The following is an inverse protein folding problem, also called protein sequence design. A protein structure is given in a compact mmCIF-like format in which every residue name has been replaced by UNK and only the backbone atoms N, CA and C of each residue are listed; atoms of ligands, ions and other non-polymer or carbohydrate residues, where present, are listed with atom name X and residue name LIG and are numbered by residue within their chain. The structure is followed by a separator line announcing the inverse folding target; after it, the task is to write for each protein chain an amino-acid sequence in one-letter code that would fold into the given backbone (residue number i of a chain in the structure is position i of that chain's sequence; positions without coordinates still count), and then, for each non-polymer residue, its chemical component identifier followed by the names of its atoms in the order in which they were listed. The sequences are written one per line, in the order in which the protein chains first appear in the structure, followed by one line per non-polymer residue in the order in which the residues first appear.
data_IF_125651891297
#
_entry.id   IF_125651891297
#
_cell.length_a   1.000
_cell.length_b   1.000
_cell.length_c   1.000
_cell.angle_alpha   90.00
_cell.angle_beta   90.00
_cell.angle_gamma   90.00
#
_symmetry.space_group_name_H-M   'P 1'
#
loop_
_entity.id
_entity.type
_entity.pdbx_description
1 polymer ?
#
# COMPACT_ATOMS: atom_id res chain seq x y z
N UNK A 1 -33.22 -10.81 -23.41
CA UNK A 1 -33.18 -9.78 -22.60
C UNK A 1 -31.93 -10.32 -21.92
N UNK A 2 -31.19 -10.97 -22.09
CA UNK A 2 -29.45 -11.08 -21.75
C UNK A 2 -28.94 -9.67 -21.51
N UNK A 3 -28.99 -9.50 -19.93
CA UNK A 3 -27.96 -8.78 -19.11
C UNK A 3 -26.73 -9.19 -19.13
N UNK A 4 -25.76 -8.45 -19.82
CA UNK A 4 -24.04 -8.89 -19.32
C UNK A 4 -23.93 -7.68 -18.71
N UNK A 5 -23.36 -7.55 -17.04
CA UNK A 5 -22.71 -6.54 -16.08
C UNK A 5 -21.10 -7.22 -16.53
N UNK A 6 -20.32 -6.21 -16.91
CA UNK A 6 -18.94 -6.40 -17.13
C UNK A 6 -18.32 -5.62 -16.01
N UNK A 7 -18.10 -6.24 -14.92
CA UNK A 7 -17.68 -5.93 -13.57
C UNK A 7 -16.92 -7.55 -13.43
N UNK A 8 -15.63 -7.19 -12.83
CA UNK A 8 -15.01 -8.39 -12.45
C UNK A 8 -15.74 -8.36 -10.69
N UNK A 9 -16.16 -9.83 -10.41
CA UNK A 9 -16.66 -10.22 -9.06
C UNK A 9 -15.15 -9.88 -8.49
N UNK A 10 -14.53 -9.31 -7.89
CA UNK A 10 -13.92 -9.27 -6.12
C UNK A 10 -15.43 -9.63 -5.26
N UNK A 11 -15.10 -10.91 -4.78
CA UNK A 11 -15.98 -11.32 -3.65
C UNK A 11 -15.20 -10.52 -2.42
N UNK A 12 -16.19 -10.17 -2.08
CA UNK A 12 -15.98 -9.42 -0.78
C UNK A 12 -16.52 -10.37 0.54
N UNK A 13 -16.00 -10.47 1.66
CA UNK A 13 -16.11 -11.24 2.45
C UNK A 13 -16.44 -9.92 3.83
N UNK A 14 -17.99 -10.12 4.03
CA UNK A 14 -18.21 -9.25 4.73
C UNK A 14 -18.36 -9.91 5.85
N UNK A 15 -17.73 -8.82 6.99
CA UNK A 15 -16.59 -8.80 8.10
C UNK A 15 -17.55 -7.75 8.57
N UNK A 16 -18.80 -7.79 9.54
CA UNK A 16 -19.45 -7.17 10.56
C UNK A 16 -18.76 -7.34 11.98
N UNK A 17 -18.02 -6.49 12.59
CA UNK A 17 -17.57 -6.71 13.57
C UNK A 17 -17.46 -5.24 14.43
N UNK A 18 -19.01 -5.05 15.42
CA UNK A 18 -19.10 -4.78 16.47
C UNK A 18 -17.57 -3.63 17.19
N UNK A 19 -18.27 -2.03 16.13
CA UNK A 19 -17.70 -1.06 17.05
C UNK A 19 -18.67 -0.02 16.85
N UNK A 20 -19.54 0.27 17.88
CA UNK A 20 -20.69 1.46 18.05
C UNK A 20 -20.18 2.75 17.40
N UNK A 21 -20.05 3.10 16.53
CA UNK A 21 -20.00 4.07 15.52
C UNK A 21 -20.44 3.97 14.03
N UNK A 22 -21.59 4.03 13.66
CA UNK A 22 -22.45 3.65 12.75
C UNK A 22 -21.62 5.33 11.61
N UNK A 23 -20.43 5.05 10.34
CA UNK A 23 -20.03 5.59 9.94
C UNK A 23 -21.35 5.86 8.82
N UNK A 24 -22.13 6.78 8.68
CA UNK A 24 -23.33 7.26 7.63
C UNK A 24 -21.98 7.41 6.68
N UNK A 25 -22.50 6.92 5.53
CA UNK A 25 -22.17 6.95 4.02
C UNK A 25 -22.57 7.51 3.14
N UNK A 26 -23.89 8.30 3.62
CA UNK A 26 -24.88 8.72 2.54
C UNK A 26 -24.10 10.67 2.18
N UNK A 27 -23.24 11.08 2.54
CA UNK A 27 -22.52 12.53 2.99
C UNK A 27 -21.50 11.87 1.48
N UNK A 28 -22.18 12.98 0.36
CA UNK A 28 -21.08 13.21 -1.02
C UNK A 28 -19.77 13.44 -0.51
N UNK A 29 -18.83 13.48 -1.53
CA UNK A 29 -17.94 14.03 -1.54
C UNK A 29 -17.47 15.40 -2.05
N UNK A 30 -17.53 16.37 -0.57
CA UNK A 30 -17.59 17.59 -1.24
C UNK A 30 -17.69 18.68 -0.21
N UNK A 31 -17.68 18.05 1.07
CA UNK A 31 -17.21 18.85 2.36
C UNK A 31 -15.64 18.75 2.71
N UNK A 32 -15.79 19.69 2.97
CA UNK A 32 -14.35 20.66 3.19
C UNK A 32 -13.96 20.17 4.71
N UNK A 33 -13.20 19.03 4.78
CA UNK A 33 -13.15 18.93 6.43
C UNK A 33 -12.44 20.09 6.97
N UNK A 34 -12.79 21.25 7.12
CA UNK A 34 -11.67 21.86 7.94
C UNK A 34 -10.77 21.32 8.86
N UNK A 35 -9.48 21.73 8.68
CA UNK A 35 -8.57 21.17 9.10
C UNK A 35 -8.48 21.39 10.52
N UNK A 36 -9.41 21.45 11.82
CA UNK A 36 -9.30 21.70 13.36
C UNK A 36 -7.97 21.17 13.42
N UNK A 37 -6.85 21.77 13.68
CA UNK A 37 -5.79 21.15 13.78
C UNK A 37 -6.13 19.91 14.85
N UNK A 38 -5.57 18.47 14.44
CA UNK A 38 -5.32 17.38 14.69
C UNK A 38 -4.15 16.94 15.94
N UNK A 39 -3.29 18.69 15.99
CA UNK A 39 -2.58 18.74 16.33
C UNK A 39 -2.48 18.48 18.09
N UNK A 40 -4.18 19.41 18.38
CA UNK A 40 -4.37 19.27 19.87
C UNK A 40 -5.02 18.01 20.64
N UNK A 41 -4.43 16.10 19.83
CA UNK A 41 -5.23 15.55 20.71
C UNK A 41 -4.74 13.94 21.00
N UNK A 42 -3.25 14.35 21.06
CA UNK A 42 -1.92 13.40 21.24
C UNK A 42 -2.27 13.03 22.77
N UNK A 43 -2.86 12.09 23.79
CA UNK A 43 -2.68 11.88 24.61
C UNK A 43 -1.02 11.15 24.86
N UNK A 44 -0.24 11.99 25.45
CA UNK A 44 1.07 11.23 25.80
C UNK A 44 1.01 10.26 27.14
N UNK A 45 1.49 9.13 27.37
CA UNK A 45 1.45 8.64 28.26
C UNK A 45 2.53 7.94 29.10
N UNK A 46 3.17 7.78 29.99
CA UNK A 46 4.48 7.43 30.58
C UNK A 46 4.55 6.11 31.03
N UNK A 47 5.10 5.25 30.97
CA UNK A 47 5.14 3.88 31.63
C UNK A 47 6.61 3.51 31.96
N UNK A 48 7.19 3.47 32.71
CA UNK A 48 8.43 2.72 33.28
C UNK A 48 8.48 1.54 33.48
N UNK A 49 9.68 0.78 32.50
CA UNK A 49 10.01 -0.64 32.29
C UNK A 49 11.07 -1.36 33.34
N UNK A 50 12.06 0.02 33.17
CA UNK A 50 13.30 -0.44 34.12
C UNK A 50 13.57 0.71 34.86
N UNK A 51 14.34 0.95 35.63
CA UNK A 51 15.12 1.93 36.34
C UNK A 51 15.83 2.82 35.41
N UNK A 52 16.13 2.20 34.14
CA UNK A 52 17.22 3.66 32.93
C UNK A 52 16.12 3.44 32.21
N UNK A 53 15.11 3.01 31.67
CA UNK A 53 14.05 3.06 30.46
C UNK A 53 12.74 3.35 31.20
N UNK A 54 12.47 4.79 30.57
CA UNK A 54 10.84 4.89 30.50
C UNK A 54 10.18 4.53 28.77
N UNK A 55 9.48 4.02 28.63
CA UNK A 55 8.09 4.15 27.27
C UNK A 55 7.35 5.11 27.52
N UNK A 56 7.38 6.63 26.09
CA UNK A 56 6.51 7.34 26.07
C UNK A 56 5.47 7.15 24.57
N UNK A 57 4.50 6.66 25.15
CA UNK A 57 3.51 6.42 23.97
C UNK A 57 2.51 7.65 24.01
N UNK A 58 3.03 7.86 22.09
CA UNK A 58 1.69 8.66 21.65
C UNK A 58 1.07 7.87 20.31
N UNK A 59 1.30 8.96 19.60
CA UNK A 59 1.37 8.39 18.35
C UNK A 59 2.24 7.18 17.75
N UNK A 60 3.13 7.21 18.63
CA UNK A 60 4.45 6.12 18.13
C UNK A 60 5.37 5.95 19.56
N UNK A 61 5.80 4.30 20.40
CA UNK A 61 6.24 4.45 21.10
C UNK A 61 7.79 4.59 21.00
N UNK A 62 8.18 5.93 22.03
CA UNK A 62 9.53 6.05 22.54
C UNK A 62 10.22 5.55 23.32
N UNK A 63 11.16 4.84 23.46
CA UNK A 63 12.24 4.83 24.58
C UNK A 63 12.99 5.41 24.73
N UNK A 64 13.02 6.03 26.04
CA UNK A 64 13.43 7.30 26.82
C UNK A 64 14.27 6.63 27.55
N UNK A 65 15.95 6.49 27.07
CA UNK A 65 16.89 5.74 28.20
C UNK A 65 17.46 7.09 28.63
N UNK A 66 17.88 7.04 30.29
CA UNK A 66 18.45 7.92 31.05
C UNK A 66 19.76 7.63 31.56
N UNK A 67 20.90 8.11 31.72
CA UNK A 67 22.52 7.80 32.57
C UNK A 67 23.40 9.16 32.63
N UNK A 68 23.05 9.43 33.90
CA UNK A 68 24.93 10.45 33.80
C UNK A 68 23.96 11.71 33.43
N UNK A 69 22.70 11.88 33.40
CA UNK A 69 21.96 13.15 33.20
C UNK A 69 21.79 13.34 31.58
N UNK A 70 22.08 11.97 30.89
CA UNK A 70 22.19 12.34 29.39
C UNK A 70 20.72 11.29 28.80
N UNK A 71 20.55 11.53 27.73
CA UNK A 71 19.02 10.67 26.39
C UNK A 71 20.06 10.19 25.96
N UNK A 72 18.94 9.19 25.65
CA UNK A 72 19.38 7.82 24.20
C UNK A 72 17.70 7.74 23.73
N UNK A 73 17.53 8.00 22.60
CA UNK A 73 16.03 8.01 22.23
C UNK A 73 15.84 6.73 21.40
N UNK A 74 15.15 5.98 21.37
CA UNK A 74 15.04 4.57 20.27
C UNK A 74 13.53 4.95 19.83
N UNK A 75 13.36 4.67 18.77
CA UNK A 75 11.99 4.67 17.80
C UNK A 75 11.49 6.14 17.10
N UNK A 76 12.24 7.05 17.83
CA UNK A 76 12.08 8.50 17.23
C UNK A 76 12.13 9.70 18.34
N UNK A 77 11.64 11.15 17.91
CA UNK A 77 11.33 12.30 18.36
C UNK A 77 10.71 13.18 18.07
N UNK A 78 9.59 12.96 19.07
CA UNK A 78 8.35 13.86 18.62
C UNK A 78 8.67 15.36 19.27
N UNK A 79 8.75 16.42 18.81
CA UNK A 79 9.26 17.56 19.53
C UNK A 79 7.79 18.28 20.31
N UNK A 80 6.71 17.43 20.13
CA UNK A 80 5.33 17.60 21.40
C UNK A 80 6.32 16.59 22.38
N UNK A 81 6.30 15.55 21.92
CA UNK A 81 6.82 14.22 23.41
C UNK A 81 8.14 15.27 24.03
N UNK A 82 9.05 15.17 23.46
CA UNK A 82 9.99 16.30 24.32
C UNK A 82 10.05 17.38 25.04
N UNK A 83 8.88 18.40 24.66
CA UNK A 83 8.40 19.30 25.44
C UNK A 83 8.00 18.73 26.67
N UNK A 84 7.05 17.70 26.09
CA UNK A 84 6.16 17.34 27.36
C UNK A 84 6.96 16.47 28.65
N UNK A 85 8.06 15.65 28.12
CA UNK A 85 8.93 15.22 29.13
C UNK A 85 10.42 15.99 29.60
N UNK A 86 10.03 17.49 29.22
CA UNK A 86 11.56 18.26 29.72
C UNK A 86 12.73 17.73 28.89
N UNK A 87 12.57 17.39 28.06
CA UNK A 87 14.19 17.03 27.28
C UNK A 87 14.63 17.78 26.47
N UNK A 88 15.67 18.39 26.95
CA UNK A 88 16.32 19.12 25.57
C UNK A 88 16.94 18.43 24.77
N UNK A 89 17.17 19.33 23.35
CA UNK A 89 17.96 18.63 22.62
C UNK A 89 19.18 18.37 23.11
N UNK A 90 19.67 19.52 24.13
CA UNK A 90 21.17 19.91 24.86
C UNK A 90 21.31 18.38 25.33
N UNK A 91 20.31 17.45 26.05
CA UNK A 91 20.12 16.35 26.99
C UNK A 91 20.44 14.81 25.97
N UNK A 92 20.17 15.11 24.73
CA UNK A 92 20.60 14.02 23.65
C UNK A 92 21.62 14.12 23.44
N UNK A 93 21.85 12.45 23.07
CA UNK A 93 22.95 12.13 22.90
C UNK A 93 23.00 11.34 21.31
N UNK A 94 22.05 10.55 21.77
CA UNK A 94 21.58 9.83 20.17
C UNK A 94 20.38 9.30 19.82
N UNK A 95 20.08 8.93 19.27
CA UNK A 95 17.94 8.91 18.88
C UNK A 95 18.62 7.47 17.86
N UNK A 96 17.99 6.88 18.06
CA UNK A 96 17.84 5.59 17.31
C UNK A 96 16.67 5.34 16.48
N UNK A 97 16.91 5.18 15.18
CA UNK A 97 15.31 4.89 14.04
C UNK A 97 15.73 3.82 14.05
N UNK A 98 14.29 2.64 13.68
CA UNK A 98 14.03 1.22 13.61
C UNK A 98 14.02 1.33 11.96
N UNK A 99 13.44 2.12 11.06
CA UNK A 99 12.88 1.89 10.10
C UNK A 99 12.52 3.73 9.17
N UNK A 100 12.44 3.62 8.01
CA UNK A 100 12.74 4.79 7.07
C UNK A 100 11.42 5.59 7.31
N UNK A 101 10.09 5.16 8.01
CA UNK A 101 9.09 5.83 7.99
C UNK A 101 8.78 7.36 8.74
N UNK A 102 8.25 8.15 8.33
CA UNK A 102 8.46 9.87 8.57
C UNK A 102 7.44 9.91 9.90
N UNK A 103 7.10 8.58 10.24
CA UNK A 103 6.41 8.81 12.26
C UNK A 103 7.60 8.64 12.94
N UNK A 104 7.91 7.37 12.83
CA UNK A 104 9.57 6.47 13.25
C UNK A 104 10.32 7.67 13.42
N UNK A 105 10.57 9.01 12.20
CA UNK A 105 11.86 9.79 11.84
C UNK A 105 11.82 10.72 12.38
N UNK A 106 10.30 11.01 12.78
CA UNK A 106 9.58 12.64 12.98
C UNK A 106 10.55 13.19 14.45
N UNK A 107 11.07 14.77 13.69
CA UNK A 107 11.98 15.27 14.98
C UNK A 107 13.59 15.15 14.61
N UNK A 108 13.47 14.05 13.65
CA UNK A 108 15.33 13.40 13.80
C UNK A 108 15.71 14.89 12.47
N UNK A 109 14.69 15.26 11.86
CA UNK A 109 15.88 16.26 11.00
C UNK A 109 16.29 17.69 11.98
N UNK A 110 15.38 17.55 13.52
CA UNK A 110 15.92 19.51 13.85
C UNK A 110 16.81 18.49 14.79
N UNK A 111 16.75 17.32 15.78
CA UNK A 111 17.92 16.94 16.38
C UNK A 111 19.15 17.03 15.73
N UNK A 112 18.79 16.51 14.39
CA UNK A 112 20.13 16.53 13.98
C UNK A 112 20.93 17.80 13.47
N UNK A 113 20.29 18.67 12.93
CA UNK A 113 20.47 20.17 12.91
C UNK A 113 21.33 20.80 14.33
N UNK A 114 20.81 19.98 15.38
CA UNK A 114 21.20 20.29 16.76
C UNK A 114 22.37 20.21 17.56
N UNK A 115 23.25 18.77 16.49
CA UNK A 115 23.95 18.31 16.88
C UNK A 115 23.66 16.45 17.04
N UNK A 116 22.88 16.48 18.11
CA UNK A 116 22.39 15.57 17.92
C UNK A 116 22.80 13.85 16.91
N UNK A 117 23.19 12.82 17.27
CA UNK A 117 23.83 11.80 17.00
C UNK A 117 21.88 11.18 16.18
N UNK A 118 22.14 10.93 14.42
CA UNK A 118 20.66 10.12 14.10
C UNK A 118 21.67 8.74 13.82
N UNK A 119 21.07 7.88 14.47
CA UNK A 119 21.71 6.44 13.87
C UNK A 119 20.36 5.88 12.92
N UNK A 120 20.57 5.06 11.65
CA UNK A 120 19.43 4.81 11.37
C UNK A 120 19.95 3.35 10.77
N UNK A 121 18.76 2.40 10.25
CA UNK A 121 19.01 1.27 9.09
C UNK A 121 19.86 1.65 8.20
N UNK A 122 21.05 0.60 8.22
CA UNK A 122 22.39 0.87 6.50
C UNK A 122 21.78 0.64 5.63
N UNK A 123 20.67 -0.11 5.21
CA UNK A 123 20.08 -0.42 3.85
C UNK A 123 19.22 0.68 3.54
N UNK A 124 18.55 1.56 4.63
CA UNK A 124 17.60 2.10 4.39
C UNK A 124 18.25 3.70 4.30
N UNK A 125 19.30 4.24 4.66
CA UNK A 125 20.10 5.33 5.05
C UNK A 125 19.84 6.09 3.77
N UNK A 126 20.05 5.91 2.44
CA UNK A 126 19.29 6.96 1.41
C UNK A 126 18.20 7.42 1.48
N UNK A 127 17.49 6.68 2.12
CA UNK A 127 15.60 7.24 2.37
C UNK A 127 15.69 8.46 3.07
N UNK A 128 16.56 8.71 3.94
CA UNK A 128 16.69 9.43 5.16
C UNK A 128 17.87 10.80 4.58
N UNK A 129 19.16 10.45 3.63
CA UNK A 129 19.74 11.22 3.40
C UNK A 129 19.64 12.16 1.94
N UNK A 130 18.68 11.21 0.98
CA UNK A 130 18.34 11.96 -0.42
C UNK A 130 16.72 11.73 -0.45
N UNK A 131 15.94 12.46 0.77
CA UNK A 131 14.18 11.51 0.38
C UNK A 131 13.87 12.23 -0.85
N UNK A 132 14.25 13.13 -1.57
CA UNK A 132 13.95 14.43 -2.61
C UNK A 132 14.02 13.36 -3.93
N UNK A 133 14.85 11.94 -4.01
CA UNK A 133 15.13 10.83 -5.07
C UNK A 133 13.88 9.98 -5.08
N UNK A 134 13.35 9.64 -4.04
CA UNK A 134 12.07 8.84 -3.82
C UNK A 134 10.64 9.78 -4.01
N UNK A 135 10.76 11.17 -3.86
CA UNK A 135 9.46 12.19 -3.79
C UNK A 135 9.59 12.65 -5.35
N UNK A 136 10.74 12.29 -5.74
CA UNK A 136 10.84 13.23 -7.58
C UNK A 136 11.19 12.09 -8.56
N UNK A 137 11.19 10.66 -8.16
CA UNK A 137 10.95 9.55 -8.99
C UNK A 137 9.77 9.47 -9.95
N UNK A 138 9.22 9.13 -10.86
CA UNK A 138 8.16 8.70 -11.94
C UNK A 138 7.61 7.38 -11.44
N UNK A 139 8.62 6.32 -11.30
CA UNK A 139 9.08 5.28 -10.65
C UNK A 139 7.79 5.04 -9.45
N UNK A 140 8.02 6.23 -8.74
CA UNK A 140 7.16 5.79 -7.40
C UNK A 140 5.97 6.82 -7.35
N UNK A 141 5.69 7.05 -8.26
CA UNK A 141 4.64 8.26 -8.47
C UNK A 141 3.87 7.85 -9.68
N UNK A 142 3.87 7.31 -10.91
CA UNK A 142 3.12 6.68 -12.27
C UNK A 142 2.82 5.56 -12.16
N UNK A 143 3.91 4.54 -12.55
CA UNK A 143 4.07 3.29 -12.34
C UNK A 143 4.32 2.19 -11.02
N UNK A 144 3.55 2.91 -10.15
CA UNK A 144 3.87 2.08 -8.06
C UNK A 144 3.16 1.09 -8.50
N UNK A 145 4.01 -0.33 -8.95
CA UNK A 145 2.99 -1.61 -8.67
C UNK A 145 4.23 -2.19 -7.54
N UNK A 146 5.01 -2.01 -7.64
CA UNK A 146 5.40 -1.32 -5.76
C UNK A 146 5.54 -0.88 -5.23
N UNK A 147 5.20 -1.18 -3.50
CA UNK A 147 5.18 -0.30 -2.50
C UNK A 147 6.51 -0.37 -1.22
N UNK A 148 7.77 -1.05 -2.07
CA UNK A 148 8.34 -0.88 -1.20
C UNK A 148 9.48 0.37 -1.65
N UNK A 149 10.12 1.04 -1.30
CA UNK A 149 9.93 1.91 -0.37
C UNK A 149 8.66 2.63 -0.07
N UNK A 150 7.74 2.23 0.76
CA UNK A 150 6.19 2.73 0.66
C UNK A 150 6.09 4.62 1.35
N UNK A 151 4.48 5.12 0.64
CA UNK A 151 4.91 6.72 0.77
C UNK A 151 4.81 7.13 2.15
N UNK A 152 4.84 6.80 3.08
CA UNK A 152 5.39 6.98 4.09
C UNK A 152 6.96 7.10 4.53
N UNK A 153 7.94 7.76 3.65
CA UNK A 153 8.84 8.27 3.94
C UNK A 153 9.20 9.49 4.42
N UNK A 154 10.44 10.04 5.07
CA UNK A 154 10.85 11.30 5.45
C UNK A 154 10.50 11.90 4.68
N UNK A 155 10.06 13.37 4.13
CA UNK A 155 9.91 14.48 3.73
C UNK A 155 11.12 15.16 3.56
N UNK A 156 11.82 15.33 4.49
CA UNK A 156 13.09 16.52 4.30
C UNK A 156 14.23 15.44 4.70
N UNK A 157 15.14 15.67 4.32
CA UNK A 157 16.67 15.02 4.34
C UNK A 157 17.25 15.10 6.09
N UNK A 158 17.76 14.02 6.31
CA UNK A 158 18.70 14.14 7.58
C UNK A 158 19.50 13.90 7.63
N UNK A 159 20.68 14.60 8.37
CA UNK A 159 22.18 14.18 8.54
C UNK A 159 22.36 12.77 9.16
N UNK A 160 22.20 11.97 8.43
CA UNK A 160 22.69 10.17 9.13
C UNK A 160 23.89 10.82 9.69
N UNK A 161 24.18 10.42 10.66
CA UNK A 161 25.59 10.30 11.67
C UNK A 161 25.92 8.55 11.54
N UNK A 162 25.29 7.59 11.67
CA UNK A 162 25.87 6.38 11.55
C UNK A 162 24.64 5.27 11.01
N UNK A 163 24.45 4.50 9.90
CA UNK A 163 23.96 2.87 9.85
C UNK A 163 24.46 2.07 10.20
N UNK A 164 23.13 1.30 10.79
CA UNK A 164 23.62 0.05 11.46
C UNK A 164 23.27 -0.94 11.05
N UNK A 165 23.48 -2.26 11.14
CA UNK A 165 22.71 -3.27 10.84
C UNK A 165 23.38 -4.44 11.59
N UNK A 166 22.48 -5.76 11.49
CA UNK A 166 22.60 -7.10 12.43
C UNK A 166 24.03 -7.21 12.56
N UNK A 167 24.13 -7.29 13.86
CA UNK A 167 25.28 -8.03 14.62
C UNK A 167 26.28 -6.94 15.17
N UNK A 168 25.89 -5.55 14.61
CA UNK A 168 26.32 -4.30 15.23
C UNK A 168 25.67 -4.56 16.98
N UNK A 169 27.11 -3.48 17.32
CA UNK A 169 26.68 -2.74 18.86
C UNK A 169 27.16 -1.54 18.61
N UNK A 170 25.85 -1.27 19.70
CA UNK A 170 26.12 0.56 20.19
C UNK A 170 26.58 0.46 21.41
N UNK A 171 27.35 1.33 22.16
CA UNK A 171 27.56 1.82 23.12
C UNK A 171 27.28 3.33 23.16
N UNK A 172 26.95 3.22 24.45
CA UNK A 172 26.52 4.70 24.80
C UNK A 172 26.50 4.43 26.51
N UNK A 173 27.47 5.01 27.30
CA UNK A 173 27.71 5.28 28.48
C UNK A 173 27.68 4.27 29.48
N UNK A 174 28.40 2.89 28.67
CA UNK A 174 28.40 1.92 29.59
C UNK A 174 27.08 0.48 29.45
N UNK A 175 26.22 1.44 28.66
CA UNK A 175 25.33 0.30 28.06
C UNK A 175 25.20 0.02 26.74
N UNK A 176 25.18 -1.38 26.42
CA UNK A 176 25.61 -2.27 24.86
C UNK A 176 23.92 -2.25 24.66
N UNK A 177 24.08 -1.73 22.98
CA UNK A 177 22.61 -1.75 22.29
C UNK A 177 23.00 -2.51 21.58
N UNK A 178 22.55 -3.77 21.14
CA UNK A 178 22.75 -4.88 19.66
C UNK A 178 21.47 -4.43 18.78
N UNK A 179 21.91 -4.73 17.61
CA UNK A 179 21.14 -4.72 16.74
C UNK A 179 20.79 -5.45 15.33
N UNK A 180 19.48 -6.18 15.49
CA UNK A 180 19.18 -7.38 14.69
C UNK A 180 18.53 -6.83 13.37
N UNK A 181 18.97 -7.13 12.51
CA UNK A 181 18.14 -7.36 11.14
C UNK A 181 16.67 -7.44 11.42
N UNK A 182 15.61 -6.47 10.97
CA UNK A 182 14.34 -6.60 11.02
C UNK A 182 13.72 -6.36 10.05
N UNK A 183 13.78 -6.92 8.75
CA UNK A 183 12.78 -6.92 7.26
C UNK A 183 11.62 -7.43 8.02
N UNK A 184 11.03 -6.47 7.81
CA UNK A 184 9.60 -7.25 7.09
C UNK A 184 8.39 -5.60 6.67
N UNK A 185 8.15 -5.33 7.40
CA UNK A 185 6.89 -3.63 6.79
C UNK A 185 7.80 -2.75 6.28
N UNK A 186 9.32 -2.84 6.46
CA UNK A 186 10.34 -2.13 5.34
C UNK A 186 11.35 -2.87 5.26
N UNK A 187 12.34 -2.82 3.81
CA UNK A 187 13.09 -3.76 3.73
C UNK A 187 14.11 -3.38 4.48
N UNK A 188 14.75 -2.70 5.16
CA UNK A 188 15.72 -2.32 5.97
C UNK A 188 15.92 -2.26 6.97
N UNK A 189 14.72 -2.54 7.86
CA UNK A 189 13.88 -1.80 9.20
C UNK A 189 15.14 -3.11 9.87
N UNK A 190 15.17 -2.61 11.49
CA UNK A 190 16.12 -2.83 12.24
C UNK A 190 15.52 -2.95 13.86
N UNK A 191 15.65 -3.99 14.45
CA UNK A 191 15.83 -4.30 16.18
C UNK A 191 16.63 -3.42 16.87
N UNK A 192 16.41 -2.68 18.10
CA UNK A 192 17.39 -2.52 19.12
C UNK A 192 17.12 -3.42 20.08
N UNK A 193 18.24 -3.92 20.67
CA UNK A 193 18.15 -4.52 21.87
C UNK A 193 19.07 -4.33 23.09
N UNK A 194 18.24 -3.52 24.04
CA UNK A 194 18.92 -2.76 25.36
C UNK A 194 18.79 -3.56 26.54
N UNK A 195 20.11 -3.98 27.56
CA UNK A 195 19.80 -4.72 28.45
C UNK A 195 21.08 -4.06 29.42
N UNK A 196 19.99 -3.96 30.58
CA UNK A 196 21.36 -3.33 31.98
C UNK A 196 20.81 -4.70 33.05
N UNK A 197 21.91 -5.45 32.96
CA UNK A 197 21.54 -6.47 34.45
C UNK A 197 20.74 -7.46 32.94
N UNK A 198 19.95 -8.61 33.51
CA UNK A 198 19.08 -9.71 33.78
C UNK A 198 17.94 -9.20 32.77
N UNK A 199 16.95 -7.66 32.46
CA UNK A 199 16.35 -7.47 31.93
C UNK A 199 16.63 -6.74 30.59
N UNK A 200 16.17 -7.80 29.33
CA UNK A 200 16.49 -7.08 28.15
C UNK A 200 14.98 -6.73 27.72
N UNK A 201 15.14 -5.44 26.80
CA UNK A 201 13.89 -4.93 26.08
C UNK A 201 14.28 -4.59 24.58
N UNK A 202 13.50 -5.30 23.84
CA UNK A 202 13.90 -5.35 22.48
C UNK A 202 12.52 -4.16 21.71
N UNK A 203 13.38 -3.00 21.20
CA UNK A 203 12.72 -2.07 20.42
C UNK A 203 12.20 -2.87 19.02
N UNK A 204 11.13 -2.96 18.88
CA UNK A 204 10.81 -4.31 17.23
C UNK A 204 10.46 -3.32 16.33
N UNK A 205 10.33 -1.86 15.96
CA UNK A 205 9.51 -1.37 14.93
C UNK A 205 8.61 -1.83 14.90
N UNK A 206 8.14 -1.73 13.96
CA UNK A 206 6.64 -2.37 13.43
C UNK A 206 6.21 -3.75 12.82
N UNK A 207 6.80 -4.77 13.44
CA UNK A 207 6.92 -5.95 13.19
C UNK A 207 5.78 -6.32 13.38
N UNK A 208 5.55 -5.48 15.00
CA UNK A 208 4.03 -6.09 15.92
C UNK A 208 3.71 -4.98 16.44
N UNK A 209 2.28 -4.95 16.72
CA UNK A 209 1.40 -3.80 17.65
C UNK A 209 1.49 -4.23 18.71
N UNK A 210 1.19 -5.31 19.34
CA UNK A 210 0.32 -5.72 20.10
C UNK A 210 0.39 -7.77 20.35
N UNK A 211 -0.76 -7.93 21.05
CA UNK A 211 -0.53 -9.34 21.52
C UNK A 211 -1.15 -10.03 20.26
N UNK A 212 -0.58 -10.62 19.09
CA UNK A 212 -1.16 -11.26 18.06
C UNK A 212 -1.81 -10.40 16.91
N UNK A 213 -0.97 -8.78 16.95
CA UNK A 213 -1.20 -7.75 16.23
C UNK A 213 -0.40 -7.32 15.04
N UNK A 214 -0.88 -6.34 14.22
CA UNK A 214 -0.16 -5.84 13.50
C UNK A 214 -0.24 -4.28 13.49
N UNK A 215 0.85 -3.36 13.16
CA UNK A 215 -0.16 -2.14 12.47
C UNK A 215 -1.01 -1.58 11.60
N UNK A 216 -0.16 -2.66 10.53
CA UNK A 216 -1.29 -2.77 9.18
C UNK A 216 -0.63 -3.65 8.32
N UNK A 217 -1.34 -4.03 6.89
CA UNK A 217 -1.20 -5.43 6.49
C UNK A 217 -0.39 -5.62 4.76
N UNK A 218 -0.36 -4.07 4.69
CA UNK A 218 -0.45 -3.16 3.37
C UNK A 218 1.50 -3.59 3.09
N UNK A 219 1.67 -3.01 4.18
CA UNK A 219 3.57 -3.22 4.21
C UNK A 219 4.08 -4.41 3.91
N UNK A 220 2.92 -5.58 4.53
CA UNK A 220 3.57 -6.99 3.99
C UNK A 220 3.29 -7.38 2.54
N UNK A 221 3.23 -6.82 2.09
CA UNK A 221 2.57 -6.93 0.35
C UNK A 221 4.71 -6.71 0.15
N UNK A 222 4.84 -8.27 -0.96
CA UNK A 222 5.93 -7.98 -1.34
C UNK A 222 5.78 -9.34 -2.87
N UNK A 223 7.56 -9.39 -3.18
CA UNK A 223 7.16 -9.88 -4.38
C UNK A 223 7.59 -11.47 -4.27
N UNK A 224 7.22 -12.57 -5.40
CA UNK A 224 7.65 -14.03 -5.19
C UNK A 224 7.73 -14.49 -6.78
N UNK A 225 8.98 -14.81 -7.19
CA UNK A 225 9.37 -15.80 -8.69
C UNK A 225 7.87 -16.73 -8.74
N UNK A 226 7.44 -16.27 -10.15
CA UNK A 226 6.75 -17.64 -10.79
C UNK A 226 7.42 -18.89 -10.79
N UNK A 227 6.30 -20.20 -11.10
CA UNK A 227 6.97 -20.94 -11.73
C UNK A 227 6.95 -20.85 -12.92
N UNK A 228 7.67 -20.96 -14.12
CA UNK A 228 8.04 -20.88 -15.69
C UNK A 228 8.43 -19.38 -15.50
N UNK A 229 9.24 -18.88 -14.71
CA UNK A 229 9.80 -17.33 -15.26
C UNK A 229 8.31 -16.36 -14.82
N UNK A 230 9.38 -14.97 -14.75
CA UNK A 230 8.60 -13.55 -14.20
C UNK A 230 8.88 -13.70 -12.54
N UNK A 231 7.68 -12.75 -12.20
CA UNK A 231 7.48 -12.11 -10.78
C UNK A 231 6.21 -11.87 -10.21
N UNK A 232 5.11 -12.33 -9.56
CA UNK A 232 4.22 -11.80 -8.63
C UNK A 232 4.93 -10.52 -8.12
N UNK A 233 4.62 -9.45 -8.25
CA UNK A 233 4.56 -8.19 -8.27
C UNK A 233 3.96 -8.04 -6.73
N UNK A 234 4.29 -6.38 -6.18
CA UNK A 234 3.74 -6.39 -4.34
C UNK A 234 2.44 -5.86 -4.83
N UNK A 235 1.80 -5.34 -5.77
CA UNK A 235 0.54 -5.01 -6.02
C UNK A 235 -0.25 -6.46 -6.24
N UNK A 236 0.34 -7.54 -5.74
CA UNK A 236 -0.19 -9.04 -6.26
C UNK A 236 -0.17 -9.54 -4.52
N UNK A 237 1.27 -9.30 -4.35
CA UNK A 237 1.70 -10.26 -3.68
C UNK A 237 1.12 -10.05 -2.12
N UNK A 238 -0.19 -10.47 -1.81
CA UNK A 238 -0.64 -10.04 -0.21
C UNK A 238 0.36 -11.13 0.96
N UNK A 239 0.65 -10.68 1.68
CA UNK A 239 1.18 -10.80 2.86
C UNK A 239 2.39 -11.64 2.90
N UNK A 240 3.16 -11.55 1.60
CA UNK A 240 4.36 -12.95 0.68
C UNK A 240 4.98 -12.09 2.43
N UNK A 241 5.54 -10.68 2.92
CA UNK A 241 6.07 -11.01 3.78
C UNK A 241 6.23 -11.17 5.04
N UNK A 242 5.45 -11.77 5.30
CA UNK A 242 4.71 -12.69 6.64
C UNK A 242 5.68 -13.26 7.04
N UNK A 243 6.38 -14.27 6.44
CA UNK A 243 7.32 -15.08 6.66
C UNK A 243 8.69 -14.26 7.14
N UNK A 244 9.35 -12.95 6.85
CA UNK A 244 10.05 -12.32 6.62
C UNK A 244 9.87 -11.62 8.54
N UNK A 245 8.43 -11.13 8.45
CA UNK A 245 8.04 -10.81 9.83
C UNK A 245 8.26 -11.57 10.83
N UNK A 246 8.00 -12.73 10.95
CA UNK A 246 7.80 -13.53 11.67
C UNK A 246 9.50 -14.20 12.42
N UNK A 247 10.44 -14.32 11.00
CA UNK A 247 11.27 -15.01 11.35
C UNK A 247 12.45 -13.72 12.21
N UNK A 248 12.16 -12.12 11.72
CA UNK A 248 12.70 -11.09 12.61
C UNK A 248 12.44 -11.15 13.94
N UNK A 249 10.85 -11.16 13.98
CA UNK A 249 10.31 -11.72 15.51
C UNK A 249 11.10 -12.71 16.50
N UNK A 250 11.56 -13.73 15.47
CA UNK A 250 12.15 -15.30 16.13
C UNK A 250 13.96 -14.99 16.46
N UNK A 251 14.44 -13.87 15.81
CA UNK A 251 15.53 -13.91 15.91
C UNK A 251 15.65 -12.57 16.84
N UNK A 252 14.52 -11.61 17.57
CA UNK A 252 14.42 -11.22 18.53
C UNK A 252 14.12 -11.72 19.62
N UNK A 253 13.26 -12.85 19.71
CA UNK A 253 12.95 -13.65 20.65
C UNK A 253 14.29 -14.45 21.11
N UNK A 254 14.97 -15.35 20.28
CA UNK A 254 16.07 -15.53 20.58
C UNK A 254 17.13 -14.94 22.11
N UNK A 255 17.16 -13.97 21.63
CA UNK A 255 17.64 -12.87 23.01
C UNK A 255 17.15 -12.92 24.54
N UNK A 256 15.71 -13.58 24.32
CA UNK A 256 15.39 -13.55 25.51
C UNK A 256 14.56 -12.13 26.22
N UNK A 257 14.06 -11.34 25.29
CA UNK A 257 13.84 -9.98 26.19
C UNK A 257 12.74 -10.26 27.10
N UNK A 258 12.35 -9.18 28.07
CA UNK A 258 11.57 -9.41 28.62
C UNK A 258 10.15 -9.01 28.43
N UNK A 259 10.32 -7.54 27.59
CA UNK A 259 9.51 -6.70 26.96
C UNK A 259 10.05 -6.36 25.59
N UNK A 260 8.71 -6.72 24.43
CA UNK A 260 9.17 -6.02 22.75
C UNK A 260 7.74 -4.48 23.41
N UNK A 261 8.56 -3.54 22.58
CA UNK A 261 8.20 -2.44 22.83
C UNK A 261 8.39 -2.14 20.92
N UNK A 262 6.75 -2.56 20.46
CA UNK A 262 6.96 -2.12 19.42
C UNK A 262 6.77 -0.15 18.99
N UNK A 263 6.79 0.28 17.58
CA UNK A 263 6.89 1.56 17.22
C UNK A 263 5.16 2.08 16.98
N UNK A 264 4.27 1.20 16.96
CA UNK A 264 3.18 1.41 17.12
C UNK A 264 2.58 0.58 18.31
N UNK A 265 1.30 0.76 18.89
CA UNK A 265 0.06 -0.19 19.66
C UNK A 265 1.23 -0.40 21.05
N UNK A 266 0.84 -1.39 21.64
CA UNK A 266 1.36 -1.83 23.16
C UNK A 266 2.04 -2.10 23.62
N UNK A 267 3.04 -1.69 24.61
CA UNK A 267 4.30 -2.60 25.02
C UNK A 267 3.67 -4.35 25.13
N UNK A 268 4.59 -5.02 24.96
CA UNK A 268 4.17 -6.28 25.65
C UNK A 268 5.18 -6.94 26.32
N UNK A 269 4.26 -7.77 27.45
CA UNK A 269 5.19 -8.37 28.31
C UNK A 269 5.36 -9.81 28.32
N UNK A 270 4.40 -10.59 27.64
CA UNK A 270 4.43 -11.66 27.43
C UNK A 270 5.03 -11.97 25.96
N UNK A 271 6.18 -12.16 25.63
CA UNK A 271 6.95 -11.84 24.21
C UNK A 271 6.34 -13.16 23.55
N UNK A 272 6.88 -14.18 24.03
CA UNK A 272 6.56 -15.43 23.47
C UNK A 272 5.16 -15.91 22.77
N UNK A 273 3.94 -15.30 23.74
CA UNK A 273 2.79 -15.61 23.34
C UNK A 273 1.93 -14.85 22.44
N UNK A 274 3.00 -13.55 22.19
CA UNK A 274 2.28 -12.70 21.83
C UNK A 274 2.30 -13.14 20.36
N UNK A 275 4.07 -13.83 20.14
CA UNK A 275 4.65 -13.65 18.56
C UNK A 275 4.03 -14.88 17.99
N UNK A 276 3.40 -16.04 19.25
CA UNK A 276 2.89 -16.94 18.57
C UNK A 276 1.39 -16.82 18.91
N UNK A 277 0.74 -16.12 18.84
CA UNK A 277 -0.36 -15.61 18.89
C UNK A 277 -0.22 -15.03 17.01
N UNK A 278 0.17 -14.32 17.07
CA UNK A 278 0.34 -13.48 15.47
C UNK A 278 1.27 -14.47 14.51
N UNK A 279 1.28 -15.20 14.40
CA UNK A 279 1.87 -16.29 13.81
C UNK A 279 0.47 -17.66 13.49
N UNK A 280 -0.12 -17.35 14.41
CA UNK A 280 -1.45 -18.57 14.37
C UNK A 280 -2.30 -17.80 13.55
N UNK A 281 -2.69 -15.81 14.02
CA UNK A 281 -3.40 -15.17 12.97
C UNK A 281 -2.94 -15.32 11.69
N UNK A 282 -1.96 -14.96 11.00
CA UNK A 282 -1.17 -14.96 10.10
C UNK A 282 -1.52 -15.79 9.28
N UNK A 283 -1.00 -17.24 9.55
CA UNK A 283 -1.33 -18.21 8.97
C UNK A 283 -2.72 -18.38 8.16
N UNK A 284 -3.84 -18.08 9.49
CA UNK A 284 -5.28 -18.24 9.31
C UNK A 284 -5.84 -17.44 7.76
N UNK A 285 -5.40 -16.11 8.21
CA UNK A 285 -5.44 -15.19 6.89
C UNK A 285 -5.01 -15.50 5.56
N UNK A 286 -3.53 -15.71 5.73
CA UNK A 286 -3.46 -16.46 4.55
C UNK A 286 -3.51 -17.54 3.61
N UNK A 287 -4.44 -18.43 4.79
CA UNK A 287 -4.98 -19.88 4.34
C UNK A 287 -6.54 -19.17 3.88
N UNK A 288 -7.20 -18.45 4.51
CA UNK A 288 -8.22 -17.51 3.86
C UNK A 288 -8.35 -16.60 2.86
N UNK A 289 -7.40 -16.05 2.48
CA UNK A 289 -6.83 -15.22 1.18
C UNK A 289 -6.43 -16.57 -0.34
N UNK A 290 -6.16 -17.56 0.28
CA UNK A 290 -5.66 -18.35 -0.65
C UNK A 290 -6.35 -19.01 -1.15
N UNK A 291 -7.66 -19.19 -0.30
CA UNK A 291 -8.85 -19.78 -0.68
C UNK A 291 -10.23 -19.16 -1.49
N UNK A 292 -9.85 -17.96 -1.65
CA UNK A 292 -10.30 -17.03 -2.72
C UNK A 292 -9.80 -15.89 -3.50
N UNK A 293 -8.58 -16.01 -3.25
CA UNK A 293 -8.10 -15.13 -4.31
C UNK A 293 -7.30 -15.36 -5.80
N UNK A 294 -7.79 -14.68 -6.62
CA UNK A 294 -8.19 -14.36 -8.16
C UNK A 294 -6.02 -15.03 -8.64
N UNK A 295 -5.86 -14.27 -7.28
CA UNK A 295 -3.75 -14.53 -7.64
C UNK A 295 -3.36 -16.05 -7.86
N UNK A 296 -4.27 -17.13 -7.50
CA UNK A 296 -4.27 -18.26 -8.05
C UNK A 296 -4.63 -18.78 -9.17
N UNK A 297 -5.56 -17.79 -9.70
CA UNK A 297 -5.88 -18.10 -10.90
C UNK A 297 -4.86 -17.35 -12.45
N UNK A 298 -4.57 -16.48 -11.89
CA UNK A 298 -3.28 -15.71 -12.80
C UNK A 298 -2.38 -15.49 -12.62
N UNK A 299 -1.58 -16.12 -11.88
CA UNK A 299 -0.60 -16.76 -10.66
C UNK A 299 -0.25 -18.12 -10.72
N UNK A 300 -0.57 -18.93 -11.45
CA UNK A 300 -0.78 -20.17 -10.78
C UNK A 300 0.43 -20.60 -10.66
N UNK A 301 0.30 -21.31 -9.39
CA UNK A 301 1.44 -22.23 -9.12
C UNK A 301 2.48 -20.47 -7.79
N UNK A 302 2.29 -19.64 -7.74
CA UNK A 302 2.64 -18.66 -6.70
C UNK A 302 2.60 -19.21 -5.53
N UNK A 303 1.50 -20.30 -4.70
CA UNK A 303 1.26 -20.86 -4.00
C UNK A 303 1.02 -22.28 -4.24
N UNK A 304 1.86 -23.24 -4.42
CA UNK A 304 1.61 -24.39 -4.59
C UNK A 304 0.86 -25.19 -3.48
N UNK A 305 1.54 -24.63 -2.17
CA UNK A 305 0.49 -25.23 -1.13
C UNK A 305 -1.07 -25.31 -1.27
N UNK A 306 -1.53 -24.25 -2.61
CA UNK A 306 -2.93 -24.21 -2.16
C UNK A 306 -3.67 -23.94 -3.69
N UNK A 307 -3.38 -25.26 -4.25
CA UNK A 307 -3.92 -25.86 -5.73
C UNK A 307 -5.07 -25.46 -6.00
N UNK A 308 -5.29 -24.57 -7.28
CA UNK A 308 -6.32 -24.53 -7.89
C UNK A 308 -7.04 -25.29 -8.91
N UNK A 309 -8.34 -25.86 -8.96
CA UNK A 309 -8.83 -26.57 -9.80
C UNK A 309 -9.49 -25.62 -10.71
N UNK A 310 -8.73 -25.68 -11.80
CA UNK A 310 -9.35 -24.32 -12.62
C UNK A 310 -10.52 -25.22 -13.65
N UNK A 311 -10.66 -26.56 -13.43
CA UNK A 311 -12.07 -26.71 -14.32
C UNK A 311 -13.33 -26.51 -13.33
N UNK A 312 -13.82 -26.14 -12.18
CA UNK A 312 -14.63 -25.25 -11.49
C UNK A 312 -14.90 -24.27 -12.04
N UNK A 313 -13.83 -23.58 -12.54
CA UNK A 313 -14.03 -22.07 -12.64
C UNK A 313 -14.34 -21.58 -14.08
N UNK A 314 -13.16 -23.00 -15.19
CA UNK A 314 -14.15 -22.91 -16.65
C UNK A 314 -15.79 -23.37 -16.90
N UNK A 315 -15.94 -23.95 -16.03
CA UNK A 315 -17.40 -24.66 -16.16
C UNK A 315 -18.32 -22.88 -15.81
N UNK A 316 -18.22 -22.23 -14.82
CA UNK A 316 -19.01 -20.93 -15.12
C UNK A 316 -18.67 -20.32 -15.82
N UNK A 317 -17.91 -19.87 -17.30
CA UNK A 317 -17.37 -19.27 -17.98
C UNK A 317 -18.71 -18.95 -19.15
N UNK A 318 -19.25 -18.00 -19.55
CA UNK A 318 -20.10 -17.97 -20.32
C UNK A 318 -19.68 -17.21 -21.94
N UNK A 319 -19.59 -17.78 -22.95
CA UNK A 319 -19.28 -17.30 -24.25
C UNK A 319 -19.48 -15.77 -24.21
N UNK A 320 -19.15 -14.73 -24.97
CA UNK A 320 -19.15 -13.15 -24.80
C UNK A 320 -20.59 -13.34 -26.22
N UNK A 321 -21.46 -12.27 -25.79
CA UNK A 321 -22.19 -12.20 -26.74
C UNK A 321 -21.45 -11.78 -28.22
N UNK A 322 -22.23 -12.29 -29.09
CA UNK A 322 -21.20 -12.03 -30.42
C UNK A 322 -21.08 -10.61 -31.08
N UNK A 323 -22.01 -9.88 -30.01
CA UNK A 323 -21.35 -8.27 -30.78
C UNK A 323 -20.27 -8.01 -29.52
N UNK A 324 -19.89 -8.69 -28.51
CA UNK A 324 -18.37 -7.87 -28.06
C UNK A 324 -17.26 -9.07 -28.65
N UNK A 325 -16.17 -8.19 -28.82
CA UNK A 325 -15.00 -8.49 -29.55
C UNK A 325 -13.78 -8.20 -28.12
N UNK A 326 -12.90 -9.24 -28.37
CA UNK A 326 -11.65 -9.47 -27.59
C UNK A 326 -10.33 -9.05 -28.19
N UNK A 327 -10.21 -7.39 -28.12
CA UNK A 327 -9.06 -6.87 -29.34
C UNK A 327 -7.60 -7.14 -28.06
N UNK A 328 -7.66 -6.84 -26.84
CA UNK A 328 -5.96 -7.41 -26.01
C UNK A 328 -5.99 -7.02 -24.69
N UNK A 329 -4.94 -7.26 -23.98
CA UNK A 329 -5.08 -6.89 -22.73
C UNK A 329 -6.32 -7.16 -22.24
N UNK A 330 -6.59 -5.87 -21.39
CA UNK A 330 -7.74 -5.67 -20.69
C UNK A 330 -8.96 -4.78 -21.84
N UNK A 331 -8.39 -4.65 -23.03
CA UNK A 331 -9.40 -3.80 -23.65
C UNK A 331 -10.48 -4.62 -24.02
N UNK A 332 -11.88 -4.81 -24.44
CA UNK A 332 -13.05 -4.83 -25.30
C UNK A 332 -13.47 -4.29 -25.95
N UNK A 333 -14.21 -4.43 -27.23
CA UNK A 333 -15.27 -3.63 -27.96
C UNK A 333 -16.71 -3.60 -28.07
N UNK A 334 -17.53 -2.88 -27.98
CA UNK A 334 -19.05 -3.58 -28.22
C UNK A 334 -18.90 -3.06 -29.58
N UNK A 335 -19.72 -3.78 -30.89
CA UNK A 335 -19.80 -3.53 -32.23
C UNK A 335 -21.04 -3.75 -32.69
N UNK A 336 -21.01 -2.33 -32.93
CA UNK A 336 -22.76 -2.13 -33.84
C UNK A 336 -22.84 -2.79 -35.32
N UNK A 337 -24.17 -2.95 -35.38
CA UNK A 337 -24.96 -3.61 -36.28
C UNK A 337 -24.09 -2.85 -37.94
N UNK A 338 -23.81 -1.70 -37.85
CA UNK A 338 -22.78 -0.82 -39.13
C UNK A 338 -21.69 -0.85 -39.20
N UNK A 339 -21.01 -1.89 -37.88
CA UNK A 339 -19.59 -2.09 -37.82
C UNK A 339 -18.92 -1.23 -36.70
N UNK A 340 -19.41 -0.10 -36.44
CA UNK A 340 -18.57 0.84 -35.43
C UNK A 340 -18.67 0.03 -34.04
N UNK A 341 -17.38 0.58 -33.53
CA UNK A 341 -17.34 0.20 -31.86
C UNK A 341 -17.04 1.09 -30.73
N UNK A 342 -17.40 0.79 -30.44
CA UNK A 342 -17.54 1.28 -29.01
C UNK A 342 -16.18 0.12 -27.62
N UNK A 343 -14.88 1.06 -28.12
CA UNK A 343 -13.70 0.62 -26.95
C UNK A 343 -14.35 0.41 -25.65
N UNK A 344 -13.86 -0.41 -24.79
CA UNK A 344 -13.69 -0.47 -22.97
C UNK A 344 -12.42 -0.69 -22.85
N UNK A 345 -11.69 0.64 -22.18
CA UNK A 345 -10.17 0.65 -22.24
C UNK A 345 -8.86 0.35 -23.19
N UNK A 346 -7.77 0.85 -23.12
CA UNK A 346 -7.14 1.26 -24.47
C UNK A 346 -5.29 1.21 -23.16
N UNK A 347 -4.86 0.15 -23.62
CA UNK A 347 -3.41 0.52 -23.10
C UNK A 347 -2.89 -0.53 -24.07
N UNK A 348 -0.86 -0.33 -24.04
CA UNK A 348 -0.18 -0.75 -25.16
C UNK A 348 -0.47 -1.06 -26.02
N UNK A 349 -0.63 -2.42 -26.86
CA UNK A 349 -0.63 -2.87 -28.54
C UNK A 349 -2.11 -2.60 -28.90
N UNK A 350 -2.89 -2.08 -28.19
CA UNK A 350 -4.42 -1.95 -28.34
C UNK A 350 -4.84 -1.22 -29.64
N UNK A 351 -4.38 -0.17 -29.70
CA UNK A 351 -4.18 0.50 -31.45
C UNK A 351 -4.01 0.15 -32.06
N UNK A 352 -2.85 -0.88 -31.98
CA UNK A 352 -2.47 -1.77 -33.36
C UNK A 352 -2.95 -3.03 -33.87
N UNK A 353 -3.80 -3.25 -32.63
CA UNK A 353 -4.53 -4.59 -32.36
C UNK A 353 -6.22 -4.25 -33.18
N UNK A 354 -6.53 -3.26 -33.02
CA UNK A 354 -7.92 -2.53 -33.60
C UNK A 354 -7.23 -2.06 -34.76
N UNK A 355 -6.36 -1.50 -35.26
CA UNK A 355 -6.29 -1.42 -36.56
C UNK A 355 -5.88 -2.27 -37.81
N UNK A 356 -5.26 -3.99 -36.80
CA UNK A 356 -5.12 -5.02 -37.69
C UNK A 356 -6.48 -5.72 -37.80
N UNK A 357 -7.72 -5.47 -36.81
CA UNK A 357 -9.14 -6.20 -36.73
C UNK A 357 -10.05 -5.01 -37.88
N UNK A 358 -9.68 -3.84 -38.07
CA UNK A 358 -10.29 -3.12 -39.28
C UNK A 358 -9.64 -3.21 -40.30
N UNK A 359 -8.61 -4.13 -40.73
CA UNK A 359 -7.94 -4.18 -42.23
C UNK A 359 -8.27 -6.22 -42.12
N UNK A 360 -8.81 -6.39 -41.27
CA UNK A 360 -9.98 -8.23 -41.38
C UNK A 360 -11.17 -7.91 -41.92
N UNK A 361 -11.91 -6.44 -41.77
CA UNK A 361 -12.96 -6.33 -41.59
C UNK A 361 -14.16 -6.82 -40.30
N UNK A 362 -13.48 -7.09 -39.44
CA UNK A 362 -13.86 -7.16 -37.93
C UNK A 362 -14.52 -6.58 -37.61
N UNK A 363 -13.84 -5.04 -37.63
CA UNK A 363 -13.92 -4.30 -36.59
C UNK A 363 -14.34 -2.80 -37.54
N UNK A 364 -15.12 -1.95 -37.52
CA UNK A 364 -14.91 -0.46 -38.45
C UNK A 364 -14.79 0.36 -37.12
N UNK A 365 -15.08 1.88 -37.74
CA UNK A 365 -14.27 3.01 -37.01
C UNK A 365 -14.96 2.82 -34.71
N UNK A 366 -13.37 3.26 -34.44
CA UNK A 366 -13.60 3.65 -33.04
C UNK A 366 -14.31 5.14 -32.67
N UNK A 367 -15.49 4.81 -32.34
CA UNK A 367 -15.97 6.02 -31.99
C UNK A 367 -16.20 6.65 -30.95
N UNK A 368 -16.00 5.70 -29.93
CA UNK A 368 -15.77 5.90 -28.42
C UNK A 368 -15.07 5.03 -27.67
N UNK A 369 -14.31 5.38 -26.75
CA UNK A 369 -13.89 4.85 -25.64
C UNK A 369 -14.08 4.77 -24.35
N UNK A 370 -14.67 3.73 -23.53
CA UNK A 370 -14.78 3.81 -22.12
C UNK A 370 -14.10 3.65 -21.02
N UNK A 371 -13.52 4.53 -20.11
CA UNK A 371 -12.86 4.06 -19.14
C UNK A 371 -13.00 3.21 -18.18
N UNK A 372 -12.67 2.13 -17.50
CA UNK A 372 -13.03 1.46 -16.37
C UNK A 372 -12.30 2.53 -14.92
N UNK A 373 -11.34 2.12 -15.40
CA UNK A 373 -10.53 2.99 -14.23
C UNK A 373 -9.23 3.68 -14.75
N UNK A 374 -8.69 4.05 -14.14
CA UNK A 374 -7.21 4.99 -14.23
C UNK A 374 -6.07 4.50 -14.18
N UNK A 375 -6.10 3.25 -14.37
CA UNK A 375 -4.91 2.42 -14.30
C UNK A 375 -3.75 2.58 -15.69
N UNK A 376 -2.81 2.97 -15.67
CA UNK A 376 -2.16 2.70 -16.87
C UNK A 376 -2.43 1.64 -18.09
N UNK A 377 -2.06 0.48 -17.03
CA UNK A 377 -2.70 -0.81 -17.92
C UNK A 377 -4.32 -0.60 -18.60
N UNK A 378 -4.89 0.21 -18.20
CA UNK A 378 -6.26 1.00 -18.69
C UNK A 378 -6.37 1.55 -20.03
N UNK A 379 -5.19 2.45 -19.38
CA UNK A 379 -5.36 3.93 -20.17
C UNK A 379 -4.46 4.56 -20.88
N UNK A 380 -3.12 3.89 -20.49
CA UNK A 380 -1.73 4.11 -21.66
C UNK A 380 -1.62 4.29 -22.89
N UNK A 381 -2.82 4.24 -23.82
CA UNK A 381 -2.60 4.48 -24.89
C UNK A 381 -4.08 4.75 -25.83
N UNK A 382 -5.05 5.76 -24.57
CA UNK A 382 -5.85 6.11 -25.10
C UNK A 382 -5.97 7.89 -25.71
N UNK A 383 -4.77 8.20 -25.71
CA UNK A 383 -4.70 9.53 -26.12
C UNK A 383 -3.73 9.09 -27.85
N UNK A 384 -3.31 8.21 -28.05
CA UNK A 384 -2.92 7.46 -29.26
C UNK A 384 -4.05 7.32 -29.99
N UNK A 385 -4.96 6.18 -29.56
CA UNK A 385 -6.17 5.92 -30.27
C UNK A 385 -7.13 7.03 -30.67
N UNK A 386 -7.42 7.87 -29.68
CA UNK A 386 -8.17 9.05 -29.91
C UNK A 386 -7.32 9.98 -31.29
N UNK A 387 -6.01 9.92 -31.29
CA UNK A 387 -5.46 10.75 -32.08
C UNK A 387 -6.12 10.05 -33.31
N UNK A 388 -5.51 8.68 -33.87
CA UNK A 388 -5.89 7.94 -35.15
C UNK A 388 -6.88 8.06 -35.40
N UNK A 389 -8.04 7.58 -34.15
CA UNK A 389 -9.51 7.20 -34.35
C UNK A 389 -10.72 8.00 -34.51
N UNK A 390 -9.90 9.53 -34.10
CA UNK A 390 -11.01 10.70 -33.72
C UNK A 390 -11.71 10.25 -32.85
N UNK A 391 -11.89 9.65 -31.90
CA UNK A 391 -12.52 9.01 -30.86
C UNK A 391 -13.10 10.13 -29.75
N UNK A 392 -14.32 9.93 -28.84
CA UNK A 392 -14.45 10.70 -27.79
C UNK A 392 -14.49 9.73 -26.73
N UNK A 393 -13.36 10.01 -25.64
CA UNK A 393 -13.34 9.70 -24.17
C UNK A 393 -14.40 9.93 -23.62
N UNK A 394 -14.66 8.69 -22.69
CA UNK A 394 -15.82 8.75 -21.97
C UNK A 394 -15.55 8.21 -20.16
N UNK A 395 -15.87 9.17 -19.32
CA UNK A 395 -15.49 8.43 -18.16
C UNK A 395 -16.52 8.90 -16.98
N UNK A 396 -16.42 8.01 -16.23
CA UNK A 396 -17.29 8.28 -14.45
C UNK A 396 -16.94 9.52 -14.28
N UNK A 397 -17.52 10.41 -13.78
CA UNK A 397 -17.19 11.66 -12.81
C UNK A 397 -16.17 11.34 -11.41
N UNK A 398 -16.06 10.18 -11.21
CA UNK A 398 -15.43 10.08 -10.20
C UNK A 398 -13.77 9.67 -9.94
N UNK A 399 -13.40 9.19 -11.60
CA UNK A 399 -12.09 9.06 -12.17
C UNK A 399 -12.14 10.29 -13.28
N UNK A 400 -13.01 11.26 -13.76
CA UNK A 400 -12.52 11.82 -14.45
C UNK A 400 -11.58 12.92 -14.56
N UNK A 401 -11.27 13.28 -12.90
CA UNK A 401 -10.37 14.24 -12.62
C UNK A 401 -8.79 13.99 -12.83
N UNK A 402 -8.89 12.54 -11.91
CA UNK A 402 -7.64 12.05 -12.02
C UNK A 402 -7.38 11.93 -13.24
N UNK A 403 -8.00 11.78 -14.74
CA UNK A 403 -7.52 11.47 -16.25
C UNK A 403 -7.25 12.62 -16.54
N UNK A 404 -7.83 13.71 -16.27
CA UNK A 404 -7.47 14.93 -16.85
C UNK A 404 -6.17 15.55 -15.68
N UNK A 405 -5.78 15.51 -14.63
CA UNK A 405 -4.43 16.17 -13.69
C UNK A 405 -3.93 14.85 -12.85
N UNK A 406 -3.46 13.97 -13.73
CA UNK A 406 -2.80 12.99 -13.16
C UNK A 406 -1.56 13.13 -12.17
N UNK A 407 -1.38 14.42 -12.50
CA UNK A 407 -0.46 14.75 -11.41
C UNK A 407 -0.62 15.85 -9.83
N UNK A 408 -2.24 15.51 -10.19
CA UNK A 408 -2.75 16.26 -8.98
C UNK A 408 -2.71 15.04 -8.00
N UNK A 409 -2.72 14.08 -8.42
CA UNK A 409 -2.89 12.53 -7.47
C UNK A 409 -1.37 11.97 -7.45
N UNK A 410 -1.64 11.22 -6.16
CA UNK A 410 -0.80 10.46 -6.00
C UNK A 410 -1.34 9.22 -5.47
N UNK A 411 -1.29 8.18 -6.74
CA UNK A 411 -2.30 7.07 -6.91
C UNK A 411 -1.69 5.99 -7.44
N UNK A 412 -1.66 4.75 -7.29
CA UNK A 412 -0.79 3.44 -7.49
C UNK A 412 -1.28 3.64 -9.27
N UNK A 413 -0.45 2.76 -9.88
CA UNK A 413 -0.84 2.78 -11.38
C UNK A 413 -0.69 3.94 -12.52
N UNK A 414 -0.95 4.99 -11.96
CA UNK A 414 -1.16 6.30 -12.84
C UNK A 414 -0.68 6.23 -14.13
N UNK A 415 -0.92 6.81 -15.32
CA UNK A 415 -0.63 6.66 -16.71
C UNK A 415 -0.58 8.77 -16.25
N UNK A 416 1.11 8.82 -16.87
CA UNK A 416 1.40 10.44 -16.54
C UNK A 416 0.49 11.39 -17.23
N UNK A 417 0.80 11.30 -18.78
CA UNK A 417 -0.19 12.24 -19.37
C UNK A 417 -1.27 12.33 -19.20
N UNK A 418 -1.89 14.07 -19.33
CA UNK A 418 -3.14 14.28 -19.18
C UNK A 418 -4.47 13.67 -20.28
N UNK A 419 -5.11 12.68 -20.05
CA UNK A 419 -6.18 12.40 -20.68
C UNK A 419 -7.19 13.18 -20.61
N UNK A 420 -8.30 13.96 -21.97
CA UNK A 420 -9.29 14.46 -22.12
C UNK A 420 -10.18 13.78 -22.00
N UNK A 421 -11.12 13.99 -21.12
CA UNK A 421 -12.32 13.27 -21.25
C UNK A 421 -13.67 14.17 -21.88
N UNK A 422 -14.19 13.74 -23.07
CA UNK A 422 -15.04 14.65 -23.68
C UNK A 422 -16.61 14.63 -23.17
N UNK A 423 -16.71 13.47 -22.68
CA UNK A 423 -18.13 13.19 -21.92
C UNK A 423 -17.59 12.46 -20.54
N UNK A 424 -18.50 12.91 -19.35
CA UNK A 424 -18.23 12.86 -18.17
C UNK A 424 -19.80 12.71 -17.79
N UNK A 425 -19.78 11.04 -17.24
CA UNK A 425 -21.17 10.43 -16.73
C UNK A 425 -21.26 10.54 -15.42
N UNK A 426 -22.75 10.01 -14.94
CA UNK A 426 -23.04 10.16 -13.47
C UNK A 426 -23.02 8.83 -13.17
N UNK A 427 -23.75 8.17 -11.82
CA UNK A 427 -24.32 6.91 -11.17
C UNK A 427 -25.57 6.90 -11.68
N UNK A 428 -25.54 5.77 -12.25
CA UNK A 428 -26.83 5.11 -12.51
C UNK A 428 -27.22 5.68 -13.93
N UNK A 429 -26.67 6.99 -14.90
CA UNK A 429 -26.65 7.71 -16.01
C UNK A 429 -27.19 6.20 -17.14
N UNK A 430 -27.79 7.01 -17.68
CA UNK A 430 -28.07 5.70 -19.09
C UNK A 430 -28.04 6.44 -20.47
N UNK A 431 -27.80 6.19 -21.53
CA UNK A 431 -27.84 6.76 -22.65
C UNK A 431 -27.88 5.34 -23.88
N UNK A 432 -28.24 6.20 -24.78
CA UNK A 432 -28.47 5.24 -26.20
C UNK A 432 -27.33 5.49 -26.89
N UNK A 433 -26.49 4.09 -27.66
CA UNK A 433 -25.40 4.07 -29.05
C UNK A 433 -25.62 3.21 -29.60
N UNK A 434 -25.89 3.37 -30.62
CA UNK A 434 -26.38 2.25 -32.31
C UNK A 434 -27.15 1.14 -31.26
N UNK A 435 -28.41 1.37 -31.00
CA UNK A 435 -29.15 -0.27 -30.26
C UNK A 435 -28.46 -0.27 -29.05
N UNK A 436 -27.43 0.05 -28.79
CA UNK A 436 -27.34 -0.74 -26.76
C UNK A 436 -27.49 0.43 -25.94
N UNK A 437 -28.65 0.25 -25.13
CA UNK A 437 -28.23 1.22 -23.85
C UNK A 437 -27.36 0.92 -23.06
N UNK A 438 -26.48 2.25 -22.68
CA UNK A 438 -25.66 1.76 -21.93
C UNK A 438 -25.78 2.82 -20.70
N UNK A 439 -25.28 2.10 -19.38
CA UNK A 439 -25.56 2.56 -17.93
C UNK A 439 -24.18 2.72 -17.48
N UNK A 440 -24.13 3.97 -16.89
CA UNK A 440 -22.69 3.63 -16.19
C UNK A 440 -23.36 3.52 -14.65
N UNK A 441 -22.39 3.33 -13.99
CA UNK A 441 -22.20 3.21 -12.62
C UNK A 441 -21.09 3.06 -11.79
N UNK A 442 -20.88 4.06 -10.41
CA UNK A 442 -19.92 4.12 -9.74
C UNK A 442 -19.97 2.37 -8.77
N UNK A 443 -18.69 2.24 -9.14
CA UNK A 443 -18.60 0.46 -9.23
C UNK A 443 -17.10 0.32 -8.53
N UNK A 444 -16.40 0.45 -6.96
CA UNK A 444 -15.40 0.66 -6.24
C UNK A 444 -15.17 -1.32 -6.14
N UNK A 445 -13.88 -1.47 -7.15
CA UNK A 445 -14.05 -3.01 -7.09
C UNK A 445 -11.98 -2.72 -6.61
N UNK A 446 -11.60 -2.85 -7.98
CA UNK A 446 -10.01 -2.95 -8.10
C UNK A 446 -9.23 -1.89 -7.21
N UNK A 447 -10.02 -0.68 -7.35
CA UNK A 447 -9.86 0.95 -6.81
C UNK A 447 -11.42 1.52 -6.45
N UNK A 448 -11.18 2.57 -5.03
CA UNK A 448 -12.20 3.70 -4.76
C UNK A 448 -12.96 4.39 -6.46
N UNK A 449 -11.93 4.73 -7.34
CA UNK A 449 -12.38 5.63 -8.57
C UNK A 449 -12.78 4.22 -9.98
N UNK A 450 -13.22 3.41 -9.30
CA UNK A 450 -13.50 2.05 -10.71
C UNK A 450 -15.15 2.84 -11.04
N UNK A 451 -15.67 2.23 -12.24
CA UNK A 451 -16.44 2.30 -12.90
C UNK A 451 -17.06 1.13 -13.75
N UNK A 452 -18.19 0.39 -13.55
CA UNK A 452 -19.17 -0.28 -14.49
C UNK A 452 -19.58 0.02 -15.98
N UNK A 453 -19.62 -0.58 -16.67
CA UNK A 453 -20.48 -0.05 -17.99
C UNK A 453 -21.61 -1.73 -17.98
N UNK A 454 -22.91 -1.01 -17.88
CA UNK A 454 -24.34 -2.06 -17.73
C UNK A 454 -24.65 -1.52 -19.44
N UNK A 455 -24.01 -2.85 -20.21
CA UNK A 455 -24.56 -2.71 -21.53
C UNK A 455 -26.05 -4.19 -21.35
N UNK A 456 -26.81 -3.19 -22.49
CA UNK A 456 -28.22 -3.94 -22.73
C UNK A 456 -28.24 -3.77 -24.04
N UNK A 457 -28.63 -4.97 -24.79
CA UNK A 457 -28.86 -4.71 -26.52
C UNK A 457 -30.43 -5.43 -26.77
N UNK A 458 -31.67 -5.13 -27.37
CA UNK A 458 -32.69 -6.27 -27.31
C UNK A 458 -32.20 -7.42 -28.72
N UNK A 459 -32.19 -8.97 -27.72
CA UNK A 459 -32.05 -9.58 -28.24
C UNK A 459 -31.39 -10.77 -26.98
#
# INVERSE_FOLDING_TARGET
MVRLVAAWFAVVPAFLALSGQVLDFSKGAGEKVESASIRNGISFSKRRLTPWLDVWRGYVNIGVLRREGRVLLVGGAPPELLRKAGISASDIDMVLLTHCHRDAAEGAAELAASGVRVVVPALERQLFEEPEKFWGGDEFRFHAYNYHPSRRIVRQAVKVSRGVRGGDTIEWRGLKVKVLDAPGPTDGGVSYLAADGAIGVAFVGDLISGHGQLWEIHSLQGTRPLPGGGWLMEYHGFLERADEVLSSLDAALAESPRYLVPLHGAVIDKPVEAVGELRRRLSAVIESYCKTSSARWYFAGARPEWPLDRSEMEARLRPLPGWVREVGGTSRALVADDGSAWLIDCAGDVPERVAQAQKRGELGRVECVWITHYHDDHVGSVNRLRGEQKCLVVAHESMADILRRPHAYWMPCIHPEPIPVDRVTRDGESWVWKGFKLTAYTFPGQTMYDAALLVERDG
#
